data_IF_838677197126
#
_entry.id   IF_838677197126
#
_cell.length_a   1.000
_cell.length_b   1.000
_cell.length_c   1.000
_cell.angle_alpha   90.00
_cell.angle_beta   90.00
_cell.angle_gamma   90.00
#
_symmetry.space_group_name_H-M   'P 1'
#
loop_
_entity.id
_entity.type
_entity.pdbx_description
1 polymer ?
#
# COMPACT_ATOMS: atom_id res chain seq x y z
N UNK A 1 -54.82 21.43 76.30
CA UNK A 1 -55.88 20.53 75.77
C UNK A 1 -56.23 20.63 74.08
N UNK A 2 -55.67 19.01 74.02
CA UNK A 2 -55.92 18.19 72.28
C UNK A 2 -56.35 19.23 71.31
N UNK A 3 -56.39 18.53 69.86
CA UNK A 3 -55.78 17.60 69.63
C UNK A 3 -56.18 16.94 67.79
N UNK A 4 -55.84 16.86 67.11
CA UNK A 4 -56.11 17.04 65.60
C UNK A 4 -55.17 16.35 65.00
N UNK A 5 -54.37 15.38 64.78
CA UNK A 5 -52.98 14.71 63.77
C UNK A 5 -53.49 13.50 63.63
N UNK A 6 -54.45 14.39 61.90
CA UNK A 6 -54.61 13.45 60.82
C UNK A 6 -53.86 12.71 60.39
N UNK A 7 -53.81 11.06 60.99
CA UNK A 7 -53.14 10.09 60.34
C UNK A 7 -53.88 9.84 58.89
N UNK A 8 -52.79 10.25 57.67
CA UNK A 8 -53.15 9.53 56.30
C UNK A 8 -52.41 8.00 56.49
N UNK A 9 -53.19 7.06 57.18
CA UNK A 9 -52.37 5.90 56.84
C UNK A 9 -53.46 5.30 55.15
N UNK A 10 -52.72 6.16 54.25
CA UNK A 10 -52.69 5.06 52.53
C UNK A 10 -52.26 3.73 52.91
N UNK A 11 -52.92 2.89 53.20
CA UNK A 11 -52.21 1.04 53.01
C UNK A 11 -52.49 0.82 51.17
N UNK A 12 -51.28 1.17 50.50
CA UNK A 12 -51.48 1.05 49.23
C UNK A 12 -50.77 -0.91 49.03
N UNK A 13 -51.67 -1.03 47.99
CA UNK A 13 -52.04 -2.21 47.97
C UNK A 13 -50.74 -3.09 47.44
N UNK A 14 -50.88 -3.76 48.69
CA UNK A 14 -49.48 -4.33 48.37
C UNK A 14 -49.16 -5.15 46.86
N UNK A 15 -48.31 -5.17 45.45
CA UNK A 15 -48.21 -5.49 44.55
C UNK A 15 -47.96 -7.31 44.19
N UNK A 16 -48.74 -7.58 44.20
CA UNK A 16 -48.75 -8.96 44.06
C UNK A 16 -47.11 -9.49 44.11
N UNK A 17 -46.19 -10.91 44.42
CA UNK A 17 -44.97 -11.00 44.30
C UNK A 17 -45.21 -11.39 42.64
N UNK A 18 -45.76 -11.87 42.03
CA UNK A 18 -45.98 -12.13 41.04
C UNK A 18 -45.77 -11.21 39.34
N UNK A 19 -46.37 -10.65 39.41
CA UNK A 19 -46.82 -9.18 38.58
C UNK A 19 -44.92 -8.19 38.25
N UNK A 20 -44.65 -8.43 39.36
CA UNK A 20 -42.91 -7.78 39.85
C UNK A 20 -42.20 -8.71 39.62
N UNK A 21 -41.70 -9.79 39.40
CA UNK A 21 -41.07 -11.23 38.89
C UNK A 21 -41.06 -11.17 37.49
N UNK A 22 -42.25 -10.81 36.87
CA UNK A 22 -42.36 -10.43 35.53
C UNK A 22 -41.42 -9.62 34.53
N UNK A 23 -41.93 -8.35 35.28
CA UNK A 23 -41.20 -6.68 34.96
C UNK A 23 -39.59 -6.85 35.66
N UNK A 24 -39.43 -7.32 36.15
CA UNK A 24 -38.24 -7.61 36.71
C UNK A 24 -37.79 -8.29 35.65
N UNK A 25 -37.81 -9.84 35.28
CA UNK A 25 -37.14 -10.64 34.34
C UNK A 25 -36.87 -10.25 32.62
N UNK A 26 -38.22 -9.28 32.54
CA UNK A 26 -38.09 -8.32 31.28
C UNK A 26 -36.72 -7.55 31.48
N UNK A 27 -36.78 -6.82 32.41
CA UNK A 27 -35.65 -5.78 32.18
C UNK A 27 -34.43 -6.00 32.58
N UNK A 28 -34.13 -7.74 33.29
CA UNK A 28 -32.91 -8.18 33.03
C UNK A 28 -32.22 -8.56 31.87
N UNK A 29 -33.54 -9.50 31.27
CA UNK A 29 -33.07 -9.67 29.83
C UNK A 29 -32.89 -8.59 29.05
N UNK A 30 -33.42 -7.81 28.55
CA UNK A 30 -32.92 -6.36 27.91
C UNK A 30 -31.73 -5.91 28.36
N UNK A 31 -31.23 -5.62 29.24
CA UNK A 31 -29.94 -5.19 29.84
C UNK A 31 -28.83 -6.29 29.31
N UNK A 32 -29.26 -7.93 29.23
CA UNK A 32 -28.42 -8.32 28.80
C UNK A 32 -28.37 -8.84 27.37
N UNK A 33 -29.53 -8.36 26.78
CA UNK A 33 -29.50 -8.32 25.28
C UNK A 33 -28.79 -6.87 24.40
N UNK A 34 -29.01 -5.85 25.63
CA UNK A 34 -28.30 -4.45 25.21
C UNK A 34 -26.41 -4.84 24.97
N UNK A 35 -26.08 -5.51 26.33
CA UNK A 35 -24.52 -5.50 26.51
C UNK A 35 -24.04 -6.49 25.59
N UNK A 36 -25.12 -7.63 25.09
CA UNK A 36 -24.65 -8.86 23.65
C UNK A 36 -24.30 -7.99 22.23
N UNK A 37 -25.14 -6.87 22.06
CA UNK A 37 -25.46 -6.05 20.79
C UNK A 37 -24.24 -5.19 21.03
N UNK A 38 -24.01 -4.43 21.88
CA UNK A 38 -22.93 -3.67 22.25
C UNK A 38 -21.69 -4.27 21.63
N UNK A 39 -21.40 -5.32 22.55
CA UNK A 39 -20.27 -5.95 22.06
C UNK A 39 -19.43 -6.39 20.74
N UNK A 40 -21.32 -6.99 20.13
CA UNK A 40 -21.58 -7.39 18.42
C UNK A 40 -20.79 -6.22 17.71
N UNK A 41 -21.58 -4.92 18.12
CA UNK A 41 -20.83 -3.51 17.39
C UNK A 41 -19.51 -3.13 17.69
N UNK A 42 -19.22 -3.57 18.84
CA UNK A 42 -17.70 -3.46 18.81
C UNK A 42 -17.02 -4.64 18.02
N UNK A 43 -17.17 -6.12 17.80
CA UNK A 43 -16.45 -6.51 17.17
C UNK A 43 -16.36 -6.38 15.80
N UNK A 44 -17.60 -5.89 15.20
CA UNK A 44 -17.94 -5.79 13.69
C UNK A 44 -17.13 -4.30 13.41
N UNK A 45 -16.84 -3.46 14.02
CA UNK A 45 -16.02 -2.42 13.49
C UNK A 45 -14.82 -2.85 13.29
N UNK A 46 -14.27 -3.61 14.89
CA UNK A 46 -12.93 -3.83 14.80
C UNK A 46 -12.15 -4.88 13.77
N UNK A 47 -12.97 -5.98 13.00
CA UNK A 47 -13.05 -6.76 12.06
C UNK A 47 -12.75 -5.74 11.24
N UNK A 48 -13.95 -5.06 10.69
CA UNK A 48 -13.95 -3.97 9.72
C UNK A 48 -12.78 -2.99 9.26
N UNK A 49 -12.20 -2.34 10.11
CA UNK A 49 -10.84 -1.86 10.29
C UNK A 49 -9.26 -3.13 10.14
N UNK A 50 -9.30 -4.13 10.70
CA UNK A 50 -8.66 -4.53 10.45
C UNK A 50 -8.12 -5.23 8.96
N UNK A 51 -9.25 -5.54 8.57
CA UNK A 51 -9.34 -5.66 7.06
C UNK A 51 -8.85 -4.33 6.00
N UNK A 52 -9.44 -3.43 6.49
CA UNK A 52 -8.66 -2.57 5.85
C UNK A 52 -7.04 -1.95 6.12
N UNK A 53 -6.55 -2.23 7.50
CA UNK A 53 -5.38 -2.33 7.71
C UNK A 53 -4.50 -3.18 6.70
N UNK A 54 -4.70 -4.44 7.24
CA UNK A 54 -4.32 -5.68 6.45
C UNK A 54 -4.14 -5.43 4.62
N UNK A 55 -5.14 -5.08 4.11
CA UNK A 55 -5.07 -4.97 2.64
C UNK A 55 -3.63 -3.55 2.43
N UNK A 56 -4.23 -3.01 3.22
CA UNK A 56 -3.17 -1.49 3.03
C UNK A 56 -1.48 -1.49 3.37
N UNK A 57 -1.15 -2.58 4.09
CA UNK A 57 -0.15 -2.79 5.15
C UNK A 57 0.75 -4.72 4.64
N UNK A 58 -0.30 -5.04 3.65
CA UNK A 58 -0.07 -6.59 3.49
C UNK A 58 0.69 -6.26 2.25
N UNK A 59 0.25 -5.43 0.70
CA UNK A 59 1.25 -5.10 -0.02
C UNK A 59 2.69 -4.95 0.19
N UNK A 60 3.78 -6.07 0.20
CA UNK A 60 4.84 -5.42 0.50
C UNK A 60 5.91 -5.31 -0.41
N UNK A 61 6.44 -4.69 -1.41
CA UNK A 61 7.64 -3.84 -2.41
C UNK A 61 8.79 -3.79 -2.10
N UNK A 62 9.68 -4.53 -2.65
CA UNK A 62 11.14 -4.49 -2.49
C UNK A 62 11.49 -3.04 -2.93
N UNK A 63 12.41 -2.50 -2.36
CA UNK A 63 12.98 -1.11 -3.01
C UNK A 63 14.47 -1.11 -2.39
N UNK A 64 14.77 -0.55 -3.49
CA UNK A 64 16.83 -0.49 -3.36
C UNK A 64 16.78 0.59 -2.45
N UNK A 65 17.87 0.42 -1.67
CA UNK A 65 18.40 1.54 -0.36
C UNK A 65 19.75 1.69 -0.55
N UNK A 66 20.43 2.64 -0.53
CA UNK A 66 21.47 2.90 0.09
C UNK A 66 22.51 2.40 0.82
N UNK A 67 23.31 1.45 1.40
CA UNK A 67 23.99 0.98 2.43
C UNK A 67 25.12 1.67 2.85
N UNK A 68 25.66 2.54 2.02
CA UNK A 68 27.06 3.74 2.19
C UNK A 68 26.22 5.24 1.66
N UNK A 69 27.40 5.99 2.41
CA UNK A 69 27.17 7.24 1.73
C UNK A 69 27.88 6.79 0.32
N UNK A 70 26.93 7.90 -0.78
CA UNK A 70 27.15 8.00 -2.10
C UNK A 70 27.35 8.85 -2.72
N UNK A 71 28.81 9.69 -3.20
CA UNK A 71 28.90 10.97 -3.53
C UNK A 71 28.33 11.72 -5.03
N UNK A 72 28.37 12.57 -5.22
CA UNK A 72 27.94 12.74 -6.34
C UNK A 72 28.80 12.50 -7.79
N UNK A 73 28.49 11.99 -8.34
CA UNK A 73 29.43 11.27 -10.21
C UNK A 73 30.21 10.00 -9.62
N UNK A 74 29.44 9.80 -8.50
CA UNK A 74 29.98 8.02 -8.15
C UNK A 74 29.27 7.02 -9.08
N UNK A 75 29.71 6.18 -8.99
CA UNK A 75 29.60 4.79 -10.21
C UNK A 75 28.95 3.89 -8.72
N UNK A 76 27.38 3.47 -8.76
CA UNK A 76 26.95 2.65 -7.96
C UNK A 76 27.57 1.39 -8.21
N UNK A 77 28.25 0.80 -7.32
CA UNK A 77 28.24 -0.86 -7.36
C UNK A 77 27.43 -1.33 -6.54
N UNK A 78 27.47 -3.07 -7.10
CA UNK A 78 26.65 -3.96 -6.10
C UNK A 78 26.57 -3.63 -4.49
N UNK A 79 28.10 -3.91 -3.90
CA UNK A 79 28.20 -3.45 -2.74
C UNK A 79 27.54 -2.67 -1.91
N UNK A 80 26.98 -0.94 -2.38
CA UNK A 80 26.70 -0.23 -2.29
C UNK A 80 25.58 0.14 -1.61
N UNK A 81 24.75 -0.94 -2.76
CA UNK A 81 22.98 -0.88 -2.27
C UNK A 81 22.11 -2.43 -1.58
N UNK A 82 21.13 -2.05 -1.19
CA UNK A 82 20.80 -3.28 -0.38
C UNK A 82 19.12 -3.15 -0.52
N UNK A 83 18.34 -4.12 -0.57
CA UNK A 83 16.46 -4.37 -0.65
C UNK A 83 16.50 -4.17 0.66
N UNK A 84 15.49 -3.26 0.88
CA UNK A 84 14.54 -2.89 1.73
C UNK A 84 12.85 -3.53 1.38
N UNK A 85 12.25 -4.11 2.17
CA UNK A 85 10.84 -4.73 1.91
C UNK A 85 10.03 -4.09 2.77
N UNK A 86 9.30 -2.96 2.45
CA UNK A 86 8.72 -1.85 2.49
C UNK A 86 6.67 -1.49 1.94
N UNK A 87 6.39 -1.56 3.20
CA UNK A 87 4.45 -1.38 2.87
C UNK A 87 4.17 -0.78 1.60
N UNK A 88 3.47 -0.88 0.45
CA UNK A 88 3.13 -0.14 -0.50
C UNK A 88 3.13 1.57 -0.34
N UNK A 89 2.40 1.98 0.56
CA UNK A 89 1.73 2.59 0.93
C UNK A 89 2.95 3.87 1.41
N UNK A 90 4.11 3.47 1.68
CA UNK A 90 5.03 4.15 2.18
C UNK A 90 6.70 4.76 0.71
N UNK A 91 6.21 3.81 -0.45
CA UNK A 91 7.24 3.99 -1.17
C UNK A 91 7.15 5.51 -2.33
N UNK A 92 7.94 5.71 -2.82
CA UNK A 92 8.32 7.38 -2.99
C UNK A 92 7.86 6.93 -4.84
N UNK A 93 7.34 7.85 -5.33
CA UNK A 93 7.05 7.81 -7.01
C UNK A 93 8.74 7.60 -7.56
N UNK A 94 8.47 7.19 -8.60
CA UNK A 94 9.99 6.87 -9.47
C UNK A 94 10.70 5.94 -8.75
N UNK A 95 10.12 4.98 -7.72
CA UNK A 95 11.24 3.73 -7.22
C UNK A 95 11.60 2.62 -8.00
N UNK A 96 12.78 2.48 -7.99
CA UNK A 96 13.42 1.39 -8.72
C UNK A 96 12.79 -0.28 -7.73
N UNK A 97 12.87 -1.23 -8.25
CA UNK A 97 11.81 -2.35 -7.62
C UNK A 97 13.43 -3.49 -7.67
N UNK A 98 14.55 -3.21 -8.85
CA UNK A 98 15.09 -4.15 -8.96
C UNK A 98 16.71 -3.65 -9.09
N UNK A 99 17.52 -4.48 -7.95
CA UNK A 99 18.60 -4.22 -7.52
C UNK A 99 19.44 -3.77 -9.31
N UNK A 100 19.35 -5.02 -10.24
CA UNK A 100 19.57 -5.03 -11.39
C UNK A 100 19.83 -3.58 -12.34
N UNK A 101 18.84 -2.76 -12.21
CA UNK A 101 18.56 -1.58 -12.81
C UNK A 101 19.42 -0.55 -12.59
N UNK A 102 20.37 -0.53 -11.40
CA UNK A 102 20.66 0.16 -10.76
C UNK A 102 22.41 0.35 -10.68
N UNK A 103 22.94 -0.96 -11.10
CA UNK A 103 23.94 -1.02 -11.39
C UNK A 103 24.83 -0.33 -12.45
N UNK A 104 25.72 0.15 -11.88
CA UNK A 104 26.80 0.81 -13.01
C UNK A 104 26.38 2.16 -13.51
N UNK A 105 25.07 2.38 -12.62
CA UNK A 105 25.03 3.71 -13.18
C UNK A 105 25.45 5.01 -12.05
N UNK A 106 25.22 6.12 -12.73
CA UNK A 106 25.61 7.05 -11.98
C UNK A 106 25.09 7.85 -11.01
N UNK A 107 25.41 8.51 -9.90
CA UNK A 107 24.62 9.17 -9.07
C UNK A 107 24.79 10.77 -9.38
N UNK A 108 23.61 11.67 -9.89
CA UNK A 108 23.33 12.84 -10.16
C UNK A 108 23.52 13.59 -9.36
N UNK A 109 23.46 13.18 -7.53
CA UNK A 109 23.12 14.05 -7.27
C UNK A 109 23.81 12.74 -5.48
N UNK A 110 24.23 13.81 -4.66
CA UNK A 110 24.75 12.98 -3.21
C UNK A 110 23.58 12.07 -3.12
N UNK A 111 23.63 11.05 -2.33
CA UNK A 111 22.84 9.97 -1.59
C UNK A 111 23.37 9.10 -0.18
N UNK A 112 22.61 9.71 0.25
CA UNK A 112 23.14 9.54 2.26
C UNK A 112 22.83 8.03 2.48
N UNK A 113 23.89 7.33 3.31
CA UNK A 113 23.07 6.15 3.60
C UNK A 113 21.54 6.24 3.66
N UNK A 114 21.16 4.97 3.99
CA UNK A 114 19.44 4.50 4.38
C UNK A 114 18.60 5.24 3.62
N UNK A 115 19.00 6.01 2.58
CA UNK A 115 17.95 6.81 1.52
C UNK A 115 18.00 6.14 0.09
N UNK A 116 16.46 6.40 -0.04
CA UNK A 116 16.18 5.51 -1.47
C UNK A 116 16.54 5.77 -2.63
N UNK A 117 17.33 5.17 -3.33
CA UNK A 117 17.32 5.34 -4.77
C UNK A 117 16.29 5.22 -5.64
N UNK A 118 16.35 6.45 -6.44
CA UNK A 118 14.97 7.10 -7.06
C UNK A 118 15.65 6.95 -8.27
N UNK A 119 14.84 6.77 -9.71
CA UNK A 119 15.04 6.92 -10.96
C UNK A 119 15.36 8.61 -11.42
N UNK A 120 15.04 9.60 -10.73
CA UNK A 120 15.62 10.39 -11.03
C UNK A 120 16.77 10.92 -9.98
N UNK A 121 17.41 10.58 -9.39
CA UNK A 121 18.62 10.55 -8.56
C UNK A 121 19.99 10.33 -9.24
N UNK A 122 19.80 8.67 -10.38
CA UNK A 122 20.40 7.78 -11.24
C UNK A 122 20.58 8.59 -12.41
N UNK A 123 21.70 8.48 -13.30
CA UNK A 123 22.52 8.44 -14.26
C UNK A 123 22.03 7.00 -14.62
N UNK A 124 21.06 6.70 -15.65
CA UNK A 124 21.43 4.79 -15.82
C UNK A 124 22.08 4.89 -16.87
N UNK A 125 23.09 4.17 -17.50
CA UNK A 125 23.29 3.64 -18.73
C UNK A 125 22.73 3.01 -19.70
N UNK A 126 21.37 2.06 -19.41
CA UNK A 126 20.27 1.76 -20.13
C UNK A 126 20.18 2.68 -21.27
N UNK A 127 19.75 3.85 -20.84
CA UNK A 127 18.96 4.87 -21.88
C UNK A 127 20.37 4.99 -22.88
N UNK A 128 21.42 5.21 -22.91
CA UNK A 128 22.63 5.59 -23.59
C UNK A 128 22.90 4.26 -24.50
N UNK A 129 22.52 2.96 -23.91
CA UNK A 129 22.79 1.77 -24.70
C UNK A 129 21.84 1.96 -25.37
N UNK A 130 20.77 2.60 -25.58
CA UNK A 130 20.08 2.62 -26.89
C UNK A 130 19.71 3.64 -27.72
N UNK A 131 20.45 4.91 -27.28
CA UNK A 131 20.95 5.82 -28.61
C UNK A 131 21.77 5.81 -29.00
N UNK A 132 22.86 4.42 -28.90
CA UNK A 132 24.00 4.18 -29.55
C UNK A 132 23.41 2.78 -30.75
N UNK A 133 22.45 2.10 -30.13
CA UNK A 133 21.83 0.90 -31.30
C UNK A 133 21.47 1.11 -32.63
N UNK A 134 22.16 0.90 -33.64
CA UNK A 134 21.42 0.93 -35.07
C UNK A 134 19.83 0.70 -34.83
N UNK A 135 18.64 1.20 -35.77
CA UNK A 135 17.65 1.20 -36.32
C UNK A 135 16.91 0.14 -35.86
N UNK A 136 17.76 -1.13 -36.55
CA UNK A 136 17.31 -2.60 -36.82
C UNK A 136 17.42 -3.47 -35.45
N UNK A 137 18.22 -3.18 -34.70
CA UNK A 137 18.38 -3.90 -32.91
C UNK A 137 17.43 -2.91 -31.80
N UNK A 138 16.59 -2.09 -31.93
CA UNK A 138 15.96 -1.50 -31.01
C UNK A 138 14.97 -1.65 -30.37
N UNK A 139 14.33 -3.06 -31.27
CA UNK A 139 13.20 -3.67 -30.65
C UNK A 139 13.09 -4.77 -29.86
N UNK A 140 14.27 -5.14 -29.47
CA UNK A 140 14.27 -6.28 -28.57
C UNK A 140 15.36 -6.31 -27.13
N UNK A 141 15.86 -5.06 -26.86
CA UNK A 141 16.14 -5.14 -25.44
C UNK A 141 15.55 -4.27 -24.74
N UNK A 142 14.00 -4.04 -25.15
CA UNK A 142 13.04 -3.19 -23.93
C UNK A 142 12.17 -3.89 -23.46
N UNK A 143 11.81 -5.55 -23.76
CA UNK A 143 11.30 -6.45 -23.34
C UNK A 143 11.29 -7.01 -21.91
N UNK A 144 11.82 -5.96 -20.86
CA UNK A 144 11.76 -6.57 -19.75
C UNK A 144 10.91 -5.83 -19.18
N UNK A 145 9.81 -5.43 -19.29
CA UNK A 145 8.47 -4.92 -18.67
C UNK A 145 7.16 -5.18 -18.77
N UNK A 146 6.69 -6.34 -18.45
CA UNK A 146 5.25 -7.19 -19.26
C UNK A 146 4.57 -5.40 -19.36
N UNK A 147 4.34 -4.62 -19.09
CA UNK A 147 3.19 -3.23 -19.02
C UNK A 147 3.05 -2.95 -19.90
N UNK A 148 4.22 -2.66 -21.10
CA UNK A 148 4.50 -1.84 -21.97
C UNK A 148 3.95 -2.14 -23.52
N UNK A 149 4.10 -3.85 -24.01
CA UNK A 149 4.11 -4.85 -24.54
C UNK A 149 2.63 -4.53 -25.50
N UNK A 150 1.00 -4.10 -25.02
CA UNK A 150 0.00 -3.55 -24.98
C UNK A 150 -0.25 -1.93 -26.30
N UNK A 151 1.03 -1.28 -26.03
CA UNK A 151 0.76 -0.34 -26.57
C UNK A 151 1.76 0.11 -28.31
N UNK A 152 2.58 -1.14 -28.47
CA UNK A 152 2.94 -1.16 -29.65
C UNK A 152 2.18 -2.12 -31.04
N UNK A 153 1.21 -1.92 -31.22
CA UNK A 153 0.49 -2.51 -32.22
C UNK A 153 0.54 -1.80 -33.46
N UNK A 154 1.46 -0.93 -33.70
CA UNK A 154 1.25 -0.36 -34.90
C UNK A 154 1.83 -1.04 -36.12
N UNK A 155 1.56 -1.12 -37.59
CA UNK A 155 1.66 -1.87 -38.53
C UNK A 155 2.90 -1.34 -38.66
N UNK A 156 3.95 -1.60 -39.32
CA UNK A 156 4.91 -1.49 -40.01
C UNK A 156 4.70 -1.99 -41.40
N UNK A 157 4.24 -1.09 -42.28
CA UNK A 157 4.30 -1.47 -43.78
C UNK A 157 6.05 -1.58 -44.37
N UNK A 158 6.54 -2.47 -44.38
CA UNK A 158 7.63 -2.25 -45.00
C UNK A 158 7.27 -2.04 -46.52
N UNK A 159 8.49 -1.01 -46.86
CA UNK A 159 8.77 -0.32 -48.25
C UNK A 159 10.12 -0.92 -48.85
N UNK A 160 10.08 -2.14 -49.70
CA UNK A 160 10.94 -2.53 -50.42
C UNK A 160 11.68 -1.55 -50.62
N UNK A 161 13.15 -1.44 -50.58
CA UNK A 161 13.84 -0.62 -51.70
C UNK A 161 14.43 -2.00 -52.11
N UNK A 162 14.82 -1.58 -53.39
CA UNK A 162 15.20 -2.90 -54.65
C UNK A 162 16.68 -2.28 -54.98
N UNK A 163 17.48 -3.00 -54.96
CA UNK A 163 18.77 -3.17 -55.46
C UNK A 163 18.93 -2.30 -56.82
N UNK A 164 19.46 -1.52 -57.13
CA UNK A 164 20.86 -0.92 -57.93
C UNK A 164 22.05 -0.60 -57.40
N UNK A 165 22.99 -0.66 -57.91
CA UNK A 165 24.11 -1.48 -59.43
C UNK A 165 25.39 -1.10 -59.26
N UNK A 166 26.24 -2.05 -58.57
CA UNK A 166 27.64 -1.65 -58.94
C UNK A 166 28.40 -2.09 -59.67
N UNK A 167 28.39 -0.94 -60.82
CA UNK A 167 29.76 -0.81 -61.54
C UNK A 167 30.76 -0.14 -62.16
N UNK A 168 31.85 -0.41 -61.78
CA UNK A 168 33.25 0.37 -62.46
C UNK A 168 33.07 2.12 -62.21
#
# INVERSE_FOLDING_TARGET
MNQGFMTIGEGSPIPNERWIISMEKRATILSIGLSFLAMYLVWQYISGEDERLKSEYQVTENIVVAKRDILQYETIRPTDITLLTVPAKFLPPGRIGNQEDVYDSVAAIPISKGEFILDNKIISKKYLLWLRLPNHKRKTSYFGSRKYQKLCRIPITSRKQSRFGRRV
#
